data_IF_545783902371
#
_entry.id   IF_545783902371
#
_cell.length_a   1.000
_cell.length_b   1.000
_cell.length_c   1.000
_cell.angle_alpha   90.00
_cell.angle_beta   90.00
_cell.angle_gamma   90.00
#
_symmetry.space_group_name_H-M   'P 1'
#
loop_
_entity.id
_entity.type
_entity.pdbx_description
1 polymer ?
#
# COMPACT_ATOMS: atom_id res chain seq x y z
N UNK A 1 -13.21 7.81 -8.84
CA UNK A 1 -11.82 8.07 -8.17
C UNK A 1 -10.92 7.78 -8.17
N UNK A 2 -9.77 7.95 -7.83
CA UNK A 2 -8.46 7.43 -7.34
C UNK A 2 -8.10 6.79 -5.95
N UNK A 3 -7.97 5.23 -6.04
CA UNK A 3 -7.82 4.53 -4.49
C UNK A 3 -6.96 3.80 -4.68
N UNK A 4 -6.50 3.93 -3.08
CA UNK A 4 -5.16 3.26 -3.09
C UNK A 4 -5.29 2.45 -2.05
N UNK A 5 -4.88 0.48 -1.69
CA UNK A 5 -5.10 0.45 -0.72
C UNK A 5 -3.77 -0.46 0.22
N UNK A 6 -3.30 -0.34 1.53
CA UNK A 6 -2.22 -0.06 1.79
C UNK A 6 -1.80 -1.09 2.99
N UNK A 7 -0.69 -1.79 3.34
CA UNK A 7 -1.01 -2.41 4.83
C UNK A 7 0.32 -3.58 4.67
N UNK A 8 0.58 -3.75 5.78
CA UNK A 8 1.99 -5.15 5.55
C UNK A 8 1.95 -6.21 4.71
N UNK A 9 2.68 -6.97 4.69
CA UNK A 9 2.47 -8.30 3.69
C UNK A 9 1.14 -9.09 4.29
N UNK A 10 0.91 -9.55 3.45
CA UNK A 10 -0.15 -10.90 4.02
C UNK A 10 -1.24 -10.49 5.05
N UNK A 11 -2.02 -9.16 5.02
CA UNK A 11 -3.03 -8.70 5.95
C UNK A 11 -4.41 -8.64 4.38
N UNK A 12 -4.12 -8.97 3.21
CA UNK A 12 -5.65 -9.33 2.63
C UNK A 12 -5.95 -8.29 1.23
N UNK A 13 -5.02 -7.39 1.21
CA UNK A 13 -4.78 -6.56 0.01
C UNK A 13 -5.25 -6.78 -1.24
N UNK A 14 -4.81 -7.85 -1.80
CA UNK A 14 -4.87 -8.21 -3.31
C UNK A 14 -6.31 -8.91 -3.08
N UNK A 15 -6.82 -9.52 -2.45
CA UNK A 15 -8.40 -10.05 -2.15
C UNK A 15 -8.97 -8.65 -1.97
N UNK A 16 -9.14 -8.07 -1.19
CA UNK A 16 -9.61 -6.71 -0.90
C UNK A 16 -10.03 -6.19 -2.31
N UNK A 17 -8.65 -5.87 -2.78
CA UNK A 17 -8.40 -5.05 -4.23
C UNK A 17 -9.57 -5.98 -4.94
N UNK A 18 -9.67 -7.51 -5.54
CA UNK A 18 -10.37 -8.46 -6.25
C UNK A 18 -11.62 -8.08 -6.34
N UNK A 19 -12.40 -8.33 -5.04
CA UNK A 19 -13.81 -8.07 -4.41
C UNK A 19 -14.22 -6.82 -4.61
N UNK A 20 -13.41 -5.96 -4.52
CA UNK A 20 -13.86 -4.40 -4.91
C UNK A 20 -13.95 -4.07 -6.29
N UNK A 21 -12.97 -4.55 -7.09
CA UNK A 21 -13.45 -4.89 -8.75
C UNK A 21 -14.38 -5.23 -9.02
N UNK A 22 -14.72 -6.73 -7.99
CA UNK A 22 -15.87 -7.06 -8.80
C UNK A 22 -17.37 -6.61 -7.82
N UNK A 23 -17.50 -5.38 -7.63
CA UNK A 23 -18.25 -4.72 -6.95
C UNK A 23 -18.38 -3.30 -7.57
N UNK A 24 -17.11 -2.79 -7.32
CA UNK A 24 -17.44 -1.29 -8.54
C UNK A 24 -17.25 -0.90 -10.13
N UNK A 25 -18.28 -0.80 -10.71
CA UNK A 25 -18.50 -0.63 -12.01
C UNK A 25 -17.71 0.07 -12.71
N UNK A 26 -16.86 0.02 -13.37
CA UNK A 26 -16.18 1.11 -13.88
C UNK A 26 -14.70 1.40 -13.83
N UNK A 27 -14.54 0.57 -12.44
CA UNK A 27 -13.40 0.56 -11.77
C UNK A 27 -12.13 -0.66 -12.26
N UNK A 28 -10.89 0.03 -12.57
CA UNK A 28 -9.76 -0.68 -13.07
C UNK A 28 -8.94 -0.69 -11.79
N UNK A 29 -7.93 -2.20 -11.65
CA UNK A 29 -7.34 -2.20 -11.24
C UNK A 29 -5.64 -2.15 -11.72
N UNK A 30 -4.97 -1.35 -10.67
CA UNK A 30 -3.50 -1.21 -11.42
C UNK A 30 -2.96 -2.15 -10.74
N UNK A 31 -1.83 -2.94 -11.35
CA UNK A 31 -1.64 -4.17 -11.15
C UNK A 31 -0.32 -3.49 -9.48
N UNK A 32 -0.01 -4.61 -9.34
CA UNK A 32 1.22 -4.39 -7.87
C UNK A 32 2.75 -4.17 -8.89
N UNK A 33 3.53 -3.11 -8.02
CA UNK A 33 4.77 -2.58 -8.77
C UNK A 33 5.57 -3.80 -8.49
N UNK A 34 5.44 -4.87 -7.88
CA UNK A 34 6.62 -6.14 -7.89
C UNK A 34 6.01 -6.91 -9.47
N UNK A 35 5.36 -7.23 -9.88
CA UNK A 35 4.82 -7.88 -10.60
C UNK A 35 5.11 -7.09 -11.86
N UNK A 36 4.65 -6.01 -12.20
CA UNK A 36 5.23 -4.84 -13.29
C UNK A 36 6.72 -5.05 -13.40
N UNK A 37 7.37 -4.32 -12.86
CA UNK A 37 8.72 -4.65 -12.53
C UNK A 37 9.26 -6.36 -12.80
N UNK A 38 8.59 -7.35 -12.11
CA UNK A 38 9.13 -8.86 -13.27
C UNK A 38 9.11 -8.67 -14.81
N UNK A 39 7.43 -8.16 -14.81
CA UNK A 39 7.24 -7.83 -16.21
C UNK A 39 8.12 -7.28 -17.03
N UNK A 40 8.99 -6.47 -16.63
CA UNK A 40 9.83 -5.71 -17.40
C UNK A 40 11.43 -6.23 -17.08
N UNK A 41 11.62 -6.76 -16.42
CA UNK A 41 12.27 -7.95 -16.49
C UNK A 41 13.66 -7.55 -15.31
N UNK A 42 13.05 -6.98 -14.14
CA UNK A 42 13.80 -6.78 -12.39
C UNK A 42 14.24 -8.12 -11.93
N UNK A 43 14.61 -8.13 -11.66
CA UNK A 43 15.11 -9.63 -10.83
C UNK A 43 15.30 -9.38 -9.15
N UNK A 44 14.21 -9.85 -8.23
CA UNK A 44 14.13 -9.80 -7.09
C UNK A 44 15.24 -10.48 -6.27
N UNK A 45 15.83 -9.83 -5.13
CA UNK A 45 16.24 -10.60 -4.20
C UNK A 45 15.03 -11.58 -3.02
N UNK A 46 15.27 -12.59 -2.61
CA UNK A 46 14.92 -13.31 -1.49
C UNK A 46 15.67 -13.89 -0.22
N UNK A 47 15.19 -12.91 0.78
CA UNK A 47 14.21 -12.14 0.52
C UNK A 47 14.71 -10.65 -0.19
N UNK A 48 13.25 -9.85 -0.54
CA UNK A 48 13.67 -8.42 -0.93
C UNK A 48 14.82 -7.91 0.14
N UNK A 49 15.41 -6.99 -1.05
CA UNK A 49 16.88 -6.26 -0.48
C UNK A 49 16.38 -4.69 0.05
N UNK A 50 16.62 -3.68 0.46
CA UNK A 50 16.87 -2.57 0.76
C UNK A 50 16.46 -1.88 -1.07
N UNK A 51 17.53 -2.09 -1.66
CA UNK A 51 17.26 -1.48 -3.03
C UNK A 51 15.90 -2.10 -4.12
N UNK A 52 15.51 -3.23 -3.81
CA UNK A 52 14.48 -3.87 -3.70
C UNK A 52 13.25 -2.87 -3.85
N UNK A 53 13.26 -2.91 -2.38
CA UNK A 53 12.11 -1.37 -2.22
C UNK A 53 12.24 -0.72 -2.62
N UNK A 54 13.33 0.09 -2.74
CA UNK A 54 13.62 1.49 -3.53
C UNK A 54 13.23 1.71 -5.06
N UNK A 55 13.77 0.44 -5.30
CA UNK A 55 13.33 0.20 -6.94
C UNK A 55 11.59 0.05 -6.99
N UNK A 56 10.49 -0.66 -5.72
CA UNK A 56 9.29 -0.26 -6.05
C UNK A 56 8.71 0.48 -5.63
N UNK A 57 9.46 1.22 -4.70
CA UNK A 57 8.58 2.92 -4.26
C UNK A 57 9.12 4.05 -5.61
N UNK A 58 10.21 3.83 -6.27
CA UNK A 58 10.40 4.68 -7.62
C UNK A 58 8.91 4.12 -8.51
N UNK A 59 8.82 3.23 -8.99
CA UNK A 59 7.53 2.55 -9.68
C UNK A 59 6.38 2.85 -8.84
N UNK A 60 6.37 3.05 -8.30
CA UNK A 60 5.13 3.14 -7.45
C UNK A 60 4.84 4.71 -7.66
N UNK A 61 5.40 5.86 -7.45
CA UNK A 61 5.71 6.88 -7.53
C UNK A 61 5.53 7.05 -9.04
N UNK A 62 6.12 6.59 -10.19
CA UNK A 62 5.90 7.14 -11.22
C UNK A 62 4.22 5.86 -11.94
N UNK A 63 3.80 5.11 -11.29
CA UNK A 63 2.92 4.73 -11.54
C UNK A 63 1.60 5.89 -11.17
N UNK A 64 1.42 6.16 -9.78
CA UNK A 64 0.94 7.22 -9.89
C UNK A 64 1.10 8.44 -10.56
N UNK A 65 2.04 9.25 -11.12
CA UNK A 65 1.90 10.24 -11.78
C UNK A 65 1.59 9.90 -13.01
N UNK A 66 1.83 8.70 -13.95
CA UNK A 66 0.90 8.40 -15.15
C UNK A 66 -0.13 8.01 -15.50
N UNK A 67 -0.99 8.13 -14.17
CA UNK A 67 -1.90 7.42 -13.85
C UNK A 67 -2.77 8.69 -13.31
N UNK A 68 -2.00 9.45 -13.17
CA UNK A 68 -2.93 11.20 -12.54
C UNK A 68 -3.97 11.76 -13.31
N UNK A 69 -4.32 11.12 -15.08
CA UNK A 69 -6.03 12.14 -15.43
C UNK A 69 -6.48 10.56 -15.56
N UNK A 70 -6.31 9.38 -14.77
CA UNK A 70 -7.18 8.67 -14.90
C UNK A 70 -8.15 8.47 -13.69
N UNK A 71 -9.59 7.96 -13.63
CA UNK A 71 -10.64 7.91 -12.97
C UNK A 71 -10.91 6.40 -12.91
N UNK A 72 -11.50 6.21 -11.25
CA UNK A 72 -12.10 4.89 -11.26
C UNK A 72 -10.92 3.79 -11.28
N UNK A 73 -10.25 3.91 -10.40
CA UNK A 73 -8.92 3.13 -10.26
C UNK A 73 -8.41 2.72 -8.89
N UNK A 74 -8.32 1.07 -8.74
CA UNK A 74 -8.03 0.68 -7.81
C UNK A 74 -6.12 0.42 -7.96
N UNK A 75 -5.66 1.20 -6.76
CA UNK A 75 -4.11 0.66 -6.46
C UNK A 75 -3.94 -0.59 -5.69
N UNK A 76 -3.40 -1.57 -6.39
CA UNK A 76 -2.74 -2.32 -5.13
C UNK A 76 -1.09 -1.72 -4.77
N UNK A 77 -1.16 -1.41 -3.05
CA UNK A 77 -0.05 -0.61 -2.97
C UNK A 77 0.00 0.48 -3.36
N UNK A 78 0.57 1.06 -2.63
CA UNK A 78 1.23 2.61 -3.39
C UNK A 78 2.05 3.27 -2.65
N UNK A 79 3.01 4.50 -2.48
CA UNK A 79 4.41 4.80 -2.18
C UNK A 79 4.86 4.56 -1.06
N UNK A 80 3.19 4.78 -0.09
CA UNK A 80 3.72 4.53 1.09
C UNK A 80 3.76 2.83 1.99
N UNK A 81 3.23 1.88 0.93
CA UNK A 81 3.46 0.66 1.48
C UNK A 81 5.40 0.59 1.09
N UNK A 82 5.74 0.90 0.79
CA UNK A 82 7.25 0.85 0.55
C UNK A 82 8.14 2.00 1.44
N UNK A 83 7.92 3.00 2.16
CA UNK A 83 8.20 3.52 3.09
C UNK A 83 8.22 2.94 3.97
N UNK A 84 7.18 2.18 4.55
CA UNK A 84 7.22 0.71 5.71
C UNK A 84 7.87 0.39 5.32
N UNK A 85 8.57 -0.76 4.63
CA UNK A 85 9.43 -1.69 4.27
C UNK A 85 10.88 -0.54 4.46
N UNK A 86 11.21 0.62 4.11
CA UNK A 86 12.05 1.21 4.12
C UNK A 86 12.33 1.44 5.24
N UNK A 87 11.49 2.44 6.14
CA UNK A 87 12.35 2.61 7.74
C UNK A 87 12.28 1.11 8.58
N UNK A 88 11.76 -0.12 8.22
CA UNK A 88 11.92 -0.88 9.20
C UNK A 88 12.84 -1.56 8.71
N UNK A 89 13.24 -1.42 8.01
CA UNK A 89 14.39 -2.29 6.83
C UNK A 89 15.66 -2.49 8.23
N UNK A 90 17.04 -3.87 7.88
CA UNK A 90 17.71 -3.66 8.90
C UNK A 90 18.61 -2.73 8.49
N UNK A 91 18.68 -2.74 6.89
CA UNK A 91 19.98 -1.32 6.16
C UNK A 91 18.90 0.32 6.13
N UNK A 92 17.96 0.26 6.78
CA UNK A 92 16.64 1.37 6.94
C UNK A 92 17.85 2.92 6.94
N UNK A 93 19.34 2.85 7.73
CA UNK A 93 20.33 4.24 7.77
C UNK A 93 20.78 4.17 6.44
N UNK A 94 20.56 3.59 5.28
CA UNK A 94 21.01 4.24 4.06
C UNK A 94 19.83 4.38 3.24
N UNK A 95 19.06 4.61 3.72
CA UNK A 95 17.83 5.40 3.04
C UNK A 95 17.34 6.72 3.37
N UNK A 96 17.65 7.79 2.50
CA UNK A 96 17.12 9.31 2.62
C UNK A 96 15.80 9.33 2.72
N UNK A 97 15.08 9.11 3.59
CA UNK A 97 13.53 9.45 3.58
C UNK A 97 13.06 11.31 3.39
N UNK A 98 14.21 12.03 3.71
CA UNK A 98 13.95 13.28 3.23
C UNK A 98 14.12 13.97 1.70
N UNK A 99 15.60 13.21 1.11
CA UNK A 99 14.88 13.22 -0.27
C UNK A 99 13.83 13.14 -1.52
N UNK A 100 13.39 11.74 -0.75
CA UNK A 100 12.26 10.81 -1.71
C UNK A 100 10.52 11.64 -1.25
N UNK A 101 10.59 12.11 0.43
CA UNK A 101 9.19 12.76 0.74
C UNK A 101 8.57 14.14 -0.16
N UNK A 102 9.24 14.83 -0.75
CA UNK A 102 8.63 15.85 -1.68
C UNK A 102 8.06 14.39 -2.80
N UNK A 103 8.48 14.30 -3.54
CA UNK A 103 7.64 13.11 -4.72
C UNK A 103 7.00 12.47 -3.98
N UNK A 104 6.97 11.40 -3.13
CA UNK A 104 5.95 10.20 -2.34
C UNK A 104 4.67 11.31 -1.80
N UNK A 105 5.15 12.50 -1.47
CA UNK A 105 3.78 13.38 -1.16
C UNK A 105 3.52 13.45 -2.22
N UNK A 106 3.70 14.38 -2.99
CA UNK A 106 3.38 14.85 -4.31
C UNK A 106 2.49 13.58 -5.45
N UNK A 107 2.87 12.07 -5.15
CA UNK A 107 2.28 11.38 -6.25
C UNK A 107 1.24 10.71 -5.14
N UNK A 108 1.14 10.87 -3.61
CA UNK A 108 0.08 10.08 -3.32
C UNK A 108 -0.88 11.15 -3.24
N UNK A 109 -0.89 12.60 -2.78
CA UNK A 109 -1.45 13.73 -3.03
C UNK A 109 -2.43 13.61 -4.17
N UNK A 110 -2.44 12.48 -5.55
CA UNK A 110 -3.10 12.48 -6.09
C UNK A 110 -4.24 11.46 -6.03
N UNK A 111 -4.14 10.40 -5.01
CA UNK A 111 -5.28 10.02 -4.70
C UNK A 111 -6.35 10.46 -3.91
N UNK A 112 -7.39 10.33 -3.76
CA UNK A 112 -8.48 10.99 -3.35
C UNK A 112 -9.17 9.93 -1.73
N UNK A 113 -8.54 8.57 -1.74
CA UNK A 113 -8.61 7.50 -0.79
C UNK A 113 -7.50 6.84 -1.06
N UNK A 114 -6.95 6.63 0.70
CA UNK A 114 -5.94 5.40 0.73
C UNK A 114 -7.14 4.66 1.88
N UNK A 115 -7.11 3.35 1.35
CA UNK A 115 -7.98 2.50 2.35
C UNK A 115 -6.52 1.62 2.78
N UNK A 116 -6.39 1.80 4.48
CA UNK A 116 -5.35 0.82 5.76
C UNK A 116 -5.90 0.11 6.09
N UNK A 117 -5.63 -0.92 5.55
CA UNK A 117 -5.53 -2.66 6.13
C UNK A 117 -4.49 -2.79 7.52
N UNK A 118 -5.00 -2.54 8.22
CA UNK A 118 -3.69 -3.17 9.68
C UNK A 118 -4.06 -4.12 9.59
N UNK A 119 -3.02 -5.29 10.65
CA UNK A 119 -2.66 -6.25 11.06
C UNK A 119 -4.08 -6.20 12.38
N UNK A 120 -4.87 -7.23 12.40
CA UNK A 120 -5.73 -7.11 13.92
C UNK A 120 -5.46 -7.99 14.89
N UNK A 121 -5.41 -7.76 15.89
CA UNK A 121 -4.98 -8.32 17.34
C UNK A 121 -5.49 -9.39 17.08
N UNK A 122 -6.29 -10.26 16.45
CA UNK A 122 -6.51 -11.85 15.85
C UNK A 122 -6.43 -11.86 14.80
N UNK A 123 -4.98 -11.76 14.38
CA UNK A 123 -4.57 -11.97 12.91
C UNK A 123 -5.14 -13.43 12.27
N UNK A 124 -6.19 -12.99 11.61
CA UNK A 124 -6.91 -14.17 10.77
C UNK A 124 -5.92 -14.98 9.78
N UNK A 125 -4.78 -14.03 9.34
CA UNK A 125 -3.66 -14.78 8.45
C UNK A 125 -3.01 -15.71 8.92
N UNK A 126 -2.74 -16.98 8.49
CA UNK A 126 -2.04 -18.07 9.20
C UNK A 126 -0.18 -17.80 8.06
N UNK A 127 0.20 -17.44 8.82
CA UNK A 127 1.56 -17.30 8.58
C UNK A 127 2.27 -18.19 8.76
N UNK A 128 2.95 -18.97 7.47
CA UNK A 128 4.05 -20.19 7.84
C UNK A 128 5.11 -19.85 8.45
N UNK A 129 5.75 -20.75 9.21
CA UNK A 129 7.00 -21.35 10.17
C UNK A 129 8.27 -19.87 9.95
N UNK A 130 8.52 -19.98 8.56
CA UNK A 130 9.78 -19.17 8.32
C UNK A 130 9.16 -17.68 7.99
N UNK A 131 7.69 -17.05 8.36
CA UNK A 131 7.33 -16.13 8.09
C UNK A 131 8.21 -14.53 9.55
N UNK A 132 8.96 -14.06 8.83
CA UNK A 132 9.50 -12.72 9.91
C UNK A 132 8.39 -12.40 10.48
N UNK A 133 7.76 -12.62 11.63
CA UNK A 133 6.44 -12.16 12.32
C UNK A 133 6.56 -10.61 12.65
N UNK A 134 8.01 -10.33 13.14
CA UNK A 134 8.40 -9.14 13.98
C UNK A 134 8.22 -7.98 12.51
N UNK A 135 8.78 -8.47 12.00
CA UNK A 135 9.36 -7.51 10.68
C UNK A 135 7.76 -7.05 9.57
N UNK A 136 6.91 -7.96 9.81
CA UNK A 136 5.60 -7.81 9.64
C UNK A 136 4.80 -6.96 10.49
N UNK A 137 5.01 -6.87 12.07
CA UNK A 137 4.39 -6.30 13.04
C UNK A 137 5.03 -4.48 12.88
N UNK A 138 6.44 -4.75 12.55
CA UNK A 138 7.03 -3.95 12.25
C UNK A 138 6.45 -2.07 11.52
N UNK A 139 6.69 -3.09 10.33
CA UNK A 139 6.16 -2.59 9.05
C UNK A 139 4.84 -2.20 8.92
N UNK A 140 3.66 -2.87 9.67
CA UNK A 140 2.15 -2.71 10.14
C UNK A 140 2.16 -1.09 10.99
N UNK A 141 3.37 -1.31 12.03
CA UNK A 141 3.26 -0.12 13.30
C UNK A 141 4.21 1.24 12.23
N UNK A 142 4.64 1.22 11.58
CA UNK A 142 5.55 2.02 10.86
C UNK A 142 4.01 2.61 9.76
N UNK A 143 3.69 1.83 8.95
CA UNK A 143 2.56 2.33 8.03
C UNK A 143 1.14 2.85 9.15
N UNK A 144 0.99 2.65 10.53
CA UNK A 144 0.20 2.66 10.85
C UNK A 144 0.16 4.67 11.53
N UNK A 145 1.58 4.93 11.84
CA UNK A 145 2.25 5.97 12.03
C UNK A 145 2.31 6.89 10.93
N UNK A 146 2.72 6.50 10.09
CA UNK A 146 2.37 7.41 8.63
C UNK A 146 0.72 7.91 8.05
N UNK A 147 0.12 6.54 8.43
CA UNK A 147 -1.29 7.06 7.71
C UNK A 147 -2.15 8.26 8.57
N UNK A 148 -2.02 7.51 9.94
CA UNK A 148 -2.88 7.56 10.87
C UNK A 148 -2.41 8.76 11.84
N UNK A 149 -1.10 9.22 11.93
CA UNK A 149 -0.67 10.06 12.96
C UNK A 149 0.10 11.19 11.54
N UNK A 150 -0.17 11.43 10.47
CA UNK A 150 0.43 12.02 9.05
C UNK A 150 1.37 12.72 9.43
N UNK A 151 2.62 11.91 10.26
CA UNK A 151 3.71 13.19 10.47
C UNK A 151 4.26 14.34 8.96
N UNK A 152 3.81 13.17 7.84
CA UNK A 152 4.31 14.07 6.80
C UNK A 152 3.40 14.38 5.83
N UNK A 153 2.41 15.21 6.97
CA UNK A 153 1.30 16.07 6.39
C UNK A 153 0.98 15.80 4.67
N UNK A 154 0.53 14.48 4.57
CA UNK A 154 -0.06 13.53 2.75
C UNK A 154 -0.95 14.38 2.49
N UNK A 155 -1.71 14.97 3.85
CA UNK A 155 -3.27 15.82 3.26
C UNK A 155 -4.04 14.52 2.73
N UNK A 156 -4.26 13.61 2.66
CA UNK A 156 -5.36 12.64 1.97
C UNK A 156 -6.00 11.68 2.68
N UNK A 157 -6.77 11.32 2.59
CA UNK A 157 -7.89 10.98 3.26
C UNK A 157 -7.41 9.52 3.48
N UNK A 158 -7.40 8.99 4.68
CA UNK A 158 -7.54 7.54 5.01
C UNK A 158 -8.30 7.09 5.83
N UNK A 159 -8.78 5.63 5.18
CA UNK A 159 -9.88 4.59 5.77
C UNK A 159 -9.37 3.59 6.39
N UNK A 160 -9.02 3.42 7.49
CA UNK A 160 -8.93 2.34 8.03
C UNK A 160 -9.58 1.12 8.43
N UNK A 161 -9.65 0.10 7.63
CA UNK A 161 -10.58 -0.54 7.77
C UNK A 161 -10.03 -2.17 8.33
N UNK A 162 -11.26 -2.97 9.17
CA UNK A 162 -10.84 -4.12 10.13
C UNK A 162 -12.06 -5.16 9.78
N UNK A 163 -11.92 -6.23 10.54
CA UNK A 163 -12.77 -7.79 10.59
C UNK A 163 -12.78 -8.32 9.24
N UNK A 164 -13.83 -9.31 8.71
CA UNK A 164 -13.69 -10.21 7.86
C UNK A 164 -13.53 -9.63 6.26
N UNK A 165 -13.21 -10.06 5.27
CA UNK A 165 -13.18 -9.98 4.15
C UNK A 165 -14.50 -8.98 3.19
N UNK A 166 -15.81 -9.68 3.89
CA UNK A 166 -16.95 -9.14 3.47
C UNK A 166 -17.56 -7.27 4.13
N UNK A 167 -17.18 -7.66 5.47
CA UNK A 167 -17.17 -6.13 6.28
C UNK A 167 -15.96 -5.16 6.25
N UNK A 168 -14.77 -5.52 5.26
CA UNK A 168 -14.21 -4.70 4.86
C UNK A 168 -14.56 -4.35 3.50
N UNK A 169 -14.74 -5.07 2.74
CA UNK A 169 -15.67 -4.77 1.54
C UNK A 169 -16.84 -3.54 1.85
N UNK A 170 -17.36 -4.01 2.55
CA UNK A 170 -19.02 -3.16 3.03
C UNK A 170 -18.40 -1.68 3.56
N UNK A 171 -17.25 -1.81 3.93
CA UNK A 171 -16.67 -0.05 4.99
C UNK A 171 -16.53 0.55 3.95
N UNK A 172 -15.42 -0.06 2.62
CA UNK A 172 -15.39 0.45 1.64
C UNK A 172 -16.10 1.44 0.61
N UNK A 173 -17.26 0.33 0.54
CA UNK A 173 -18.41 0.55 -0.89
C UNK A 173 -19.39 2.03 0.34
N UNK A 174 -19.46 1.83 1.51
CA UNK A 174 -20.48 2.88 2.07
C UNK A 174 -19.60 4.07 2.38
N UNK A 175 -18.37 4.27 2.74
CA UNK A 175 -17.88 5.36 2.18
C UNK A 175 -17.65 6.32 1.09
N UNK A 176 -17.63 5.09 0.48
CA UNK A 176 -17.75 5.86 -1.17
C UNK A 176 -19.17 5.82 -1.55
N UNK A 177 -20.24 5.50 -1.00
CA UNK A 177 -21.46 6.22 -1.46
C UNK A 177 -21.59 7.39 -0.50
N UNK A 178 -20.88 7.86 0.62
CA UNK A 178 -21.18 9.20 1.40
C UNK A 178 -20.60 10.43 0.63
N UNK A 179 -19.30 9.59 -0.29
CA UNK A 179 -18.75 11.26 -0.76
C UNK A 179 -19.08 11.53 -2.27
#
# INVERSE_FOLDING_TARGET
MRIAVTGSHRVGKSTLIDLLGERLEGYRLAEEPYFLLEEEGYEFASPPSLEDFLEQLRFSVELLESEKRSRNILFDRCPLDFLGYLQTHEDADSFDLEAWLPQVRSAVQTLELIVFVPIEEHDFIRLPASADRESRVAVDDALARILLDDPFELGVEVLPIQGTRAARVTQVLERLARG
#
